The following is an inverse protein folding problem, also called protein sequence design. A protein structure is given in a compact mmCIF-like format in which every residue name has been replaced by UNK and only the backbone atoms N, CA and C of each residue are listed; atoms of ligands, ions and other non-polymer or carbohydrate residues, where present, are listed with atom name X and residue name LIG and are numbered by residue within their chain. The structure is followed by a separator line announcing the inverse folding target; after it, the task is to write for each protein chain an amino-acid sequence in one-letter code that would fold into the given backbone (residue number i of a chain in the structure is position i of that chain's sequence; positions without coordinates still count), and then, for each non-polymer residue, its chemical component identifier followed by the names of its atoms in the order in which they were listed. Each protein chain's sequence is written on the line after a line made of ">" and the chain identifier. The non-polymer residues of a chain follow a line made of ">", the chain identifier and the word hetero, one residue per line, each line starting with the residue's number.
data_IF_683679755041
#
_entry.id   IF_683679755041
#
_cell.length_a   1.000
_cell.length_b   1.000
_cell.length_c   1.000
_cell.angle_alpha   90.00
_cell.angle_beta   90.00
_cell.angle_gamma   90.00
#
_symmetry.space_group_name_H-M   'P 1'
#
loop_
_entity.id
_entity.type
_entity.pdbx_description
1 polymer ?
#
# COMPACT_ATOMS: atom_id res chain seq x y z
N UNK A 1 -30.64 41.16 -26.03
CA UNK A 1 -30.55 39.88 -26.23
C UNK A 1 -29.16 39.21 -25.09
N UNK A 2 -29.27 38.69 -24.04
CA UNK A 2 -28.15 38.16 -22.98
C UNK A 2 -28.01 36.96 -23.41
N UNK A 3 -26.17 36.55 -24.36
CA UNK A 3 -26.75 35.02 -24.29
C UNK A 3 -25.92 34.61 -22.92
N UNK A 4 -26.62 33.40 -22.82
CA UNK A 4 -26.36 33.01 -21.09
C UNK A 4 -25.17 31.96 -21.20
N UNK A 5 -24.60 31.90 -20.09
CA UNK A 5 -23.71 30.50 -19.84
C UNK A 5 -24.56 29.54 -19.44
N UNK A 6 -23.91 28.39 -19.92
CA UNK A 6 -23.94 27.41 -19.04
C UNK A 6 -22.63 26.53 -18.38
N UNK A 7 -22.48 26.92 -17.23
CA UNK A 7 -21.56 25.67 -16.99
C UNK A 7 -22.68 24.94 -15.83
N UNK A 8 -22.47 23.46 -16.23
CA UNK A 8 -22.83 22.83 -16.00
C UNK A 8 -22.93 20.93 -15.83
N UNK A 9 -21.72 20.44 -14.76
CA UNK A 9 -21.75 19.13 -14.05
C UNK A 9 -21.53 18.12 -15.28
N UNK A 10 -20.17 17.88 -15.25
CA UNK A 10 -19.42 16.83 -15.32
C UNK A 10 -19.26 16.17 -13.63
N UNK A 11 -20.08 15.07 -13.33
CA UNK A 11 -20.09 14.37 -12.37
C UNK A 11 -19.21 13.11 -12.65
N UNK A 12 -18.33 13.10 -12.00
CA UNK A 12 -17.53 12.28 -12.02
C UNK A 12 -17.75 10.45 -12.00
N UNK A 13 -18.13 9.77 -12.67
CA UNK A 13 -18.56 8.86 -13.24
C UNK A 13 -17.68 7.79 -12.37
N UNK A 14 -17.67 7.04 -11.08
CA UNK A 14 -16.84 6.41 -10.30
C UNK A 14 -16.11 5.27 -11.30
N UNK A 15 -15.17 4.71 -11.62
CA UNK A 15 -14.06 3.79 -12.12
C UNK A 15 -14.87 2.21 -11.32
N UNK A 16 -15.51 0.94 -13.00
CA UNK A 16 -15.69 -0.03 -12.57
C UNK A 16 -15.20 -0.66 -11.39
N UNK A 17 -16.20 -1.39 -10.65
CA UNK A 17 -16.15 -1.32 -9.28
C UNK A 17 -15.65 -2.87 -9.24
N UNK A 18 -14.62 -3.66 -8.85
CA UNK A 18 -13.94 -4.45 -8.78
C UNK A 18 -14.66 -5.02 -7.44
N UNK A 19 -15.62 -6.08 -7.79
CA UNK A 19 -16.88 -6.44 -6.49
C UNK A 19 -15.85 -7.60 -5.73
N UNK A 20 -15.55 -6.81 -4.31
CA UNK A 20 -14.66 -7.11 -3.52
C UNK A 20 -15.99 -8.43 -2.56
N UNK A 21 -15.03 -9.72 -2.15
CA UNK A 21 -15.96 -10.19 -1.48
C UNK A 21 -17.00 -10.20 -0.70
N UNK A 22 -18.22 -10.60 -0.17
CA UNK A 22 -19.18 -10.33 0.88
C UNK A 22 -18.90 -8.47 0.79
N UNK A 23 -19.17 -7.46 0.09
CA UNK A 23 -19.20 -6.37 -0.07
C UNK A 23 -20.92 -6.14 0.06
N UNK A 24 -21.43 -6.66 -0.54
CA UNK A 24 -23.39 -6.85 -0.29
C UNK A 24 -23.34 -7.14 0.59
N UNK A 25 -22.97 -7.94 1.50
CA UNK A 25 -23.36 -8.52 2.97
C UNK A 25 -22.78 -6.90 3.89
N UNK A 26 -21.56 -6.29 3.62
CA UNK A 26 -21.25 -5.37 4.16
C UNK A 26 -22.32 -4.09 4.45
N UNK A 27 -22.53 -3.53 3.23
CA UNK A 27 -23.55 -2.96 2.32
C UNK A 27 -24.99 -2.88 3.41
N UNK A 28 -25.54 -4.07 3.43
CA UNK A 28 -26.68 -4.40 3.91
C UNK A 28 -26.63 -4.70 5.49
N UNK A 29 -25.01 -4.72 6.23
CA UNK A 29 -24.90 -4.31 7.64
C UNK A 29 -24.69 -2.86 8.33
N UNK A 30 -23.89 -2.02 7.54
CA UNK A 30 -24.11 -1.00 7.49
C UNK A 30 -25.17 0.07 7.41
N UNK A 31 -26.07 -0.57 6.25
CA UNK A 31 -27.00 0.70 5.80
C UNK A 31 -28.30 0.75 7.23
N UNK A 32 -28.62 -0.39 7.87
CA UNK A 32 -29.57 0.23 8.88
C UNK A 32 -28.32 0.52 10.36
N UNK A 33 -27.34 0.65 10.31
CA UNK A 33 -26.57 0.74 11.79
C UNK A 33 -26.16 1.90 11.90
N UNK A 34 -25.83 2.57 10.03
CA UNK A 34 -24.67 4.28 10.27
C UNK A 34 -25.88 4.98 10.75
N UNK A 35 -27.30 5.37 10.23
CA UNK A 35 -28.15 6.01 10.53
C UNK A 35 -28.62 6.52 11.77
N UNK A 36 -28.29 4.96 12.64
CA UNK A 36 -28.86 5.07 13.91
C UNK A 36 -27.91 5.49 15.32
N UNK A 37 -26.71 5.54 14.34
CA UNK A 37 -25.82 6.13 15.77
C UNK A 37 -25.60 7.21 15.60
N UNK A 38 -25.44 7.96 14.60
CA UNK A 38 -25.86 9.86 14.50
C UNK A 38 -26.08 9.89 12.60
N UNK A 39 -26.81 11.46 12.76
CA UNK A 39 -26.97 11.72 11.14
C UNK A 39 -25.50 12.49 11.00
N UNK A 40 -24.36 12.27 11.56
CA UNK A 40 -23.15 12.44 11.69
C UNK A 40 -22.26 11.39 11.78
N UNK A 41 -22.57 10.27 11.28
CA UNK A 41 -21.84 8.95 11.23
C UNK A 41 -21.01 8.88 10.11
N UNK A 42 -19.83 8.43 10.26
CA UNK A 42 -19.25 8.26 8.57
C UNK A 42 -18.77 7.30 8.75
N UNK A 43 -18.65 6.19 8.18
CA UNK A 43 -17.72 5.41 7.83
C UNK A 43 -16.19 5.51 7.47
N UNK A 44 -15.30 4.80 8.02
CA UNK A 44 -13.76 5.68 8.01
C UNK A 44 -13.15 4.34 7.80
N UNK A 45 -11.55 4.14 8.07
CA UNK A 45 -10.74 3.21 8.08
C UNK A 45 -10.96 2.24 6.93
N UNK A 46 -10.34 0.98 7.23
CA UNK A 46 -10.49 -0.56 6.65
C UNK A 46 -11.71 -0.62 6.42
N UNK A 47 -12.81 0.01 7.04
CA UNK A 47 -14.04 -0.54 6.05
C UNK A 47 -14.92 0.54 5.22
N UNK A 48 -14.26 1.75 5.09
CA UNK A 48 -13.97 2.63 4.38
C UNK A 48 -13.38 2.65 2.99
N UNK A 49 -12.41 1.92 3.03
CA UNK A 49 -11.51 1.52 2.00
C UNK A 49 -12.22 0.14 1.64
N UNK A 50 -12.55 -0.74 2.06
CA UNK A 50 -13.60 -1.89 1.71
C UNK A 50 -14.33 -1.31 0.45
N UNK A 51 -15.41 -0.37 1.11
CA UNK A 51 -16.34 0.24 -0.21
C UNK A 51 -15.88 1.02 -1.27
N UNK A 52 -14.81 1.65 -0.98
CA UNK A 52 -14.18 2.03 -2.28
C UNK A 52 -13.26 1.16 -2.82
N UNK A 53 -13.91 -0.17 -2.36
CA UNK A 53 -12.57 -1.76 -3.30
C UNK A 53 -11.36 -1.60 -3.26
N UNK A 54 -11.14 -1.06 -2.14
CA UNK A 54 -9.46 -1.48 -1.71
C UNK A 54 -9.96 -2.77 -0.68
N UNK A 55 -9.89 -3.94 -0.70
CA UNK A 55 -9.18 -4.63 0.23
C UNK A 55 -7.94 -4.79 1.10
N UNK A 56 -8.14 -4.01 2.25
CA UNK A 56 -7.11 -3.95 3.19
C UNK A 56 -7.08 -4.94 4.24
N UNK A 57 -7.73 -6.28 4.43
CA UNK A 57 -8.32 -7.13 5.61
C UNK A 57 -7.12 -8.09 5.56
N UNK A 58 -6.78 -8.56 6.45
CA UNK A 58 -5.88 -9.49 6.94
C UNK A 58 -6.05 -10.74 5.97
N UNK A 59 -4.84 -11.60 5.53
CA UNK A 59 -5.57 -12.37 5.19
C UNK A 59 -5.97 -13.63 5.72
N UNK A 60 -7.06 -14.48 5.57
CA UNK A 60 -8.12 -15.45 6.28
C UNK A 60 -9.21 -14.76 7.27
N UNK A 61 -9.13 -13.40 7.03
CA UNK A 61 -9.91 -12.37 7.55
C UNK A 61 -11.31 -12.71 6.76
N UNK A 62 -12.23 -11.72 7.10
CA UNK A 62 -13.66 -11.19 6.80
C UNK A 62 -14.28 -10.10 6.38
N UNK A 63 -14.28 -9.10 5.93
CA UNK A 63 -14.53 -7.48 6.76
C UNK A 63 -15.85 -7.86 7.19
N UNK A 64 -16.45 -8.96 6.93
CA UNK A 64 -18.17 -8.93 8.08
C UNK A 64 -17.90 -9.36 9.31
N UNK A 65 -16.56 -10.02 9.76
CA UNK A 65 -16.21 -10.19 10.85
C UNK A 65 -15.37 -9.39 11.71
N UNK A 66 -15.07 -8.16 11.12
CA UNK A 66 -14.52 -6.87 11.29
C UNK A 66 -15.57 -5.61 12.34
N UNK A 67 -15.59 -5.15 13.28
CA UNK A 67 -16.63 -4.48 13.51
C UNK A 67 -16.42 -3.25 12.40
N UNK A 68 -17.33 -2.32 12.14
CA UNK A 68 -17.45 -1.69 11.13
C UNK A 68 -16.79 -0.01 12.31
N UNK A 69 -15.37 0.30 11.55
CA UNK A 69 -15.14 1.56 11.84
C UNK A 69 -15.97 2.74 11.49
N UNK A 70 -16.36 3.22 12.43
CA UNK A 70 -17.22 4.58 12.36
C UNK A 70 -16.62 5.77 12.85
N UNK A 71 -16.69 6.98 12.49
CA UNK A 71 -16.29 8.63 12.79
C UNK A 71 -17.49 8.84 13.60
N UNK A 72 -17.95 9.35 14.63
CA UNK A 72 -19.06 10.16 15.18
C UNK A 72 -18.14 11.72 15.83
N UNK A 73 -19.16 12.83 15.51
CA UNK A 73 -19.19 13.83 16.46
C UNK A 73 -18.79 13.26 18.31
N UNK A 74 -18.73 14.48 19.21
CA UNK A 74 -18.34 14.43 20.35
C UNK A 74 -20.13 14.26 21.26
N UNK A 75 -19.80 13.06 22.08
CA UNK A 75 -21.52 12.83 22.03
C UNK A 75 -21.14 11.44 22.84
N UNK A 76 -22.90 11.37 23.68
CA UNK A 76 -22.95 9.91 24.54
C UNK A 76 -22.32 9.03 23.96
N UNK A 77 -21.51 8.10 24.99
CA UNK A 77 -21.34 6.73 24.89
C UNK A 77 -22.32 5.81 24.26
N UNK A 78 -21.90 5.35 23.21
CA UNK A 78 -22.77 4.43 22.49
C UNK A 78 -22.56 2.87 22.97
N UNK A 79 -23.36 2.32 23.87
CA UNK A 79 -23.19 1.14 24.56
C UNK A 79 -23.57 -0.10 23.78
N UNK A 80 -23.49 -1.15 23.97
CA UNK A 80 -23.64 -2.27 23.04
C UNK A 80 -23.67 -2.76 21.36
N UNK A 81 -23.13 -1.49 20.79
CA UNK A 81 -23.16 -1.38 19.14
C UNK A 81 -22.02 -1.90 19.08
N UNK A 82 -21.97 -3.05 17.58
CA UNK A 82 -20.54 -3.80 17.21
C UNK A 82 -19.99 -3.13 16.42
N UNK A 83 -20.10 -2.03 16.97
CA UNK A 83 -18.70 -0.84 15.61
C UNK A 83 -17.99 -0.46 16.15
N UNK A 84 -16.69 0.05 15.69
CA UNK A 84 -15.47 0.85 16.36
C UNK A 84 -15.48 1.99 16.30
N UNK A 85 -15.69 2.93 17.12
CA UNK A 85 -15.92 4.03 17.71
C UNK A 85 -14.91 5.23 17.13
N UNK A 86 -14.61 6.14 16.12
CA UNK A 86 -13.27 7.01 16.94
C UNK A 86 -14.32 8.42 16.94
N UNK A 87 -13.93 9.21 17.66
CA UNK A 87 -14.63 10.57 18.78
C UNK A 87 -14.41 11.53 17.34
N UNK A 88 -15.05 12.18 16.64
CA UNK A 88 -14.03 13.04 15.44
C UNK A 88 -15.00 13.34 14.82
N UNK A 89 -15.24 14.97 14.15
CA UNK A 89 -16.36 15.40 13.41
C UNK A 89 -15.05 15.34 11.97
N UNK A 90 -15.72 14.19 10.98
CA UNK A 90 -15.29 14.74 10.07
C UNK A 90 -15.29 15.77 9.13
N UNK A 91 -14.96 16.80 8.51
CA UNK A 91 -15.14 17.84 7.23
C UNK A 91 -16.10 17.23 6.63
N UNK A 92 -16.75 18.07 6.16
CA UNK A 92 -18.02 17.83 5.06
C UNK A 92 -17.21 17.37 3.49
N UNK A 93 -16.52 18.35 3.27
CA UNK A 93 -15.35 17.93 2.20
C UNK A 93 -14.72 16.50 2.09
N UNK A 94 -14.62 16.22 3.63
CA UNK A 94 -14.41 14.55 3.17
C UNK A 94 -15.21 14.04 3.65
N UNK A 95 -16.41 13.91 3.08
CA UNK A 95 -17.52 13.28 3.28
C UNK A 95 -17.87 12.73 1.99
N UNK A 96 -18.30 11.53 1.44
CA UNK A 96 -18.86 11.35 0.45
C UNK A 96 -19.63 10.07 0.83
N UNK A 97 -21.09 9.72 -0.27
CA UNK A 97 -21.93 8.68 0.03
C UNK A 97 -21.27 7.68 -1.16
N UNK A 98 -21.63 6.19 -0.68
CA UNK A 98 -21.14 5.79 -1.40
C UNK A 98 -21.99 4.26 -1.41
N UNK A 99 -23.03 3.68 -2.02
CA UNK A 99 -24.51 3.26 -2.19
C UNK A 99 -24.91 3.86 -1.17
N UNK A 100 -25.46 4.88 -0.76
CA UNK A 100 -26.10 6.03 0.31
C UNK A 100 -25.74 5.89 1.79
N UNK A 101 -24.42 5.45 1.97
CA UNK A 101 -23.54 5.31 3.18
C UNK A 101 -22.61 6.18 3.10
N UNK A 102 -22.62 7.16 4.52
CA UNK A 102 -21.89 8.42 4.67
C UNK A 102 -20.46 7.40 4.67
N UNK A 103 -19.14 7.91 3.84
CA UNK A 103 -18.02 7.38 3.81
C UNK A 103 -16.55 8.50 3.92
N UNK A 104 -15.78 8.26 4.30
CA UNK A 104 -14.77 9.40 4.40
C UNK A 104 -14.43 9.33 2.76
N UNK A 105 -13.66 10.06 1.95
CA UNK A 105 -13.67 10.49 0.57
C UNK A 105 -12.45 9.47 1.08
N UNK A 106 -12.05 9.16 -0.45
CA UNK A 106 -10.60 8.06 -1.23
C UNK A 106 -9.90 8.42 -0.52
N UNK A 107 -9.31 9.77 -0.95
CA UNK A 107 -8.08 10.60 -0.12
C UNK A 107 -7.79 10.46 1.49
N UNK A 108 -8.68 10.36 1.69
CA UNK A 108 -8.93 11.05 3.70
C UNK A 108 -8.94 9.22 3.47
N UNK A 109 -9.47 8.47 3.31
CA UNK A 109 -8.99 7.02 4.20
C UNK A 109 -7.90 6.71 3.43
N UNK A 110 -7.52 6.77 2.47
CA UNK A 110 -6.00 6.07 2.12
C UNK A 110 -5.39 7.14 3.33
N UNK A 111 -4.94 8.18 3.62
CA UNK A 111 -4.69 8.82 3.91
C UNK A 111 -4.32 8.22 5.71
N UNK A 112 -6.02 8.08 6.50
CA UNK A 112 -5.62 7.22 7.52
C UNK A 112 -5.38 6.02 7.45
N UNK A 113 -5.78 5.22 6.53
CA UNK A 113 -5.65 3.77 6.81
C UNK A 113 -3.43 3.96 6.76
N UNK A 114 -2.92 4.71 6.23
CA UNK A 114 -1.78 4.62 5.97
C UNK A 114 -0.89 5.43 7.60
N UNK A 115 -1.66 6.39 7.84
CA UNK A 115 -1.14 6.92 9.11
C UNK A 115 -0.98 6.28 10.03
N UNK A 116 -2.37 5.79 10.02
CA UNK A 116 -2.59 4.12 10.99
C UNK A 116 -2.12 3.31 10.90
N UNK A 117 -1.57 2.60 10.16
CA UNK A 117 -0.20 1.53 9.51
C UNK A 117 0.70 1.23 10.80
N UNK A 118 1.17 -0.11 10.99
CA UNK A 118 2.10 -0.42 11.94
C UNK A 118 3.09 0.06 11.59
N UNK A 119 3.82 -0.05 10.87
CA UNK A 119 5.02 0.58 9.81
C UNK A 119 4.67 1.57 8.48
N UNK A 120 5.52 1.72 8.21
CA UNK A 120 6.17 2.20 7.03
C UNK A 120 6.13 1.58 5.86
N UNK A 121 6.46 0.14 5.47
CA UNK A 121 5.75 -0.73 4.80
C UNK A 121 4.41 -1.35 4.41
N UNK A 122 3.86 -1.45 5.69
CA UNK A 122 2.44 -1.41 5.37
C UNK A 122 1.64 -0.52 5.02
N UNK A 123 1.90 0.99 5.59
CA UNK A 123 1.66 2.58 4.95
C UNK A 123 1.81 2.13 3.61
N UNK A 124 3.22 2.24 3.04
CA UNK A 124 3.06 2.24 1.20
C UNK A 124 1.96 1.07 0.97
N UNK A 125 2.33 -0.05 1.28
CA UNK A 125 1.19 -1.19 0.74
C UNK A 125 -0.21 -0.62 0.04
N UNK A 126 -0.22 -0.19 1.58
CA UNK A 126 -2.05 0.63 2.04
C UNK A 126 -1.80 1.66 0.68
N UNK A 127 -1.07 2.54 0.80
CA UNK A 127 -1.52 3.50 -0.25
C UNK A 127 -1.22 3.20 -1.65
N UNK A 128 -0.39 2.21 -1.88
CA UNK A 128 -0.15 1.42 -3.65
C UNK A 128 -1.54 0.90 -3.83
N UNK A 129 -2.38 0.43 -3.36
CA UNK A 129 -3.73 -0.31 -3.49
C UNK A 129 -4.88 1.18 -3.73
N UNK A 130 -4.67 2.06 -3.06
CA UNK A 130 -5.75 3.25 -3.66
C UNK A 130 -5.12 3.51 -5.07
N UNK A 131 -3.41 3.79 -4.95
CA UNK A 131 -3.12 4.30 -6.47
C UNK A 131 -3.46 3.33 -7.74
N UNK A 132 -2.90 2.21 -7.35
CA UNK A 132 -3.29 1.05 -8.29
C UNK A 132 -4.96 1.16 -9.00
N UNK A 133 -5.46 1.50 -8.27
CA UNK A 133 -7.24 1.93 -8.73
C UNK A 133 -7.58 3.10 -8.94
N UNK A 134 -6.16 3.77 -9.05
CA UNK A 134 -6.52 5.39 -9.60
C UNK A 134 -7.58 6.24 -9.07
N UNK A 135 -8.18 5.63 -7.58
CA UNK A 135 -8.94 6.59 -6.72
C UNK A 135 -8.25 8.23 -6.15
N UNK A 136 -6.56 7.93 -5.72
CA UNK A 136 -6.14 9.20 -5.41
C UNK A 136 -5.20 9.68 -6.15
N UNK A 137 -5.10 10.94 -5.90
CA UNK A 137 -3.69 11.51 -6.57
C UNK A 137 -2.51 11.43 -5.34
N UNK A 138 -1.38 10.82 -5.63
CA UNK A 138 -0.46 10.64 -4.55
C UNK A 138 0.23 12.64 -3.93
N UNK A 139 0.21 12.86 -4.86
CA UNK A 139 0.65 14.67 -4.56
C UNK A 139 -0.18 15.16 -3.44
N UNK A 140 -1.87 14.56 -3.74
CA UNK A 140 -2.15 15.28 -2.22
C UNK A 140 -2.62 14.51 -1.08
N UNK A 141 -2.31 12.93 -0.84
CA UNK A 141 -1.92 12.22 0.15
C UNK A 141 -1.38 12.45 1.49
N UNK A 142 -0.37 13.76 0.90
CA UNK A 142 0.22 14.23 2.58
C UNK A 142 -0.22 15.89 2.80
N UNK A 143 -0.88 16.30 2.01
CA UNK A 143 -2.14 17.05 2.35
C UNK A 143 -3.11 17.24 3.05
N UNK A 144 -3.39 15.67 3.18
CA UNK A 144 -4.51 15.64 4.03
C UNK A 144 -4.44 15.97 5.99
N UNK A 145 -4.68 16.88 6.23
CA UNK A 145 -4.85 17.72 7.56
C UNK A 145 -5.81 16.50 8.67
N UNK A 146 -6.00 15.31 8.90
CA UNK A 146 -6.75 14.51 9.25
C UNK A 146 -5.69 14.44 10.94
N UNK A 147 -6.51 14.49 12.57
CA UNK A 147 -6.25 15.13 13.54
C UNK A 147 -4.78 13.49 14.01
N UNK A 148 -3.77 13.09 13.28
CA UNK A 148 -2.51 12.45 13.23
C UNK A 148 -1.43 12.82 14.29
N UNK A 149 -1.41 11.43 14.80
CA UNK A 149 -0.18 12.34 15.90
C UNK A 149 1.07 12.67 15.15
N UNK A 150 2.32 13.49 15.34
CA UNK A 150 3.23 13.79 14.70
C UNK A 150 3.85 12.39 14.19
N UNK A 151 3.87 11.23 14.64
CA UNK A 151 4.46 10.20 14.32
C UNK A 151 3.60 9.18 13.38
N UNK A 152 2.22 9.49 13.29
CA UNK A 152 1.16 9.10 12.44
C UNK A 152 1.37 9.97 11.09
N UNK A 153 1.49 11.25 11.18
CA UNK A 153 1.92 12.18 9.81
C UNK A 153 2.85 12.02 9.14
N UNK A 154 4.46 11.54 10.15
CA UNK A 154 5.49 10.98 9.37
C UNK A 154 5.91 9.81 8.76
N UNK A 155 4.66 8.64 9.32
CA UNK A 155 4.65 7.69 8.80
C UNK A 155 3.54 7.95 7.48
N UNK A 156 2.97 8.46 7.14
CA UNK A 156 1.96 8.86 5.95
C UNK A 156 3.07 9.50 5.29
N UNK A 157 3.78 10.47 5.45
CA UNK A 157 4.90 11.40 4.46
C UNK A 157 5.75 10.15 4.23
N UNK A 158 5.93 9.34 4.55
CA UNK A 158 7.29 8.46 4.43
C UNK A 158 7.12 7.55 3.07
N UNK A 159 5.55 7.04 3.41
CA UNK A 159 4.71 5.46 2.91
C UNK A 159 4.54 6.77 1.55
N UNK A 160 3.89 7.80 1.23
CA UNK A 160 3.36 8.73 0.10
C UNK A 160 4.67 9.25 -0.77
N UNK A 161 5.68 9.50 0.19
CA UNK A 161 7.28 9.47 -0.98
C UNK A 161 7.63 7.84 -1.87
N UNK A 162 7.21 7.25 -0.58
CA UNK A 162 7.73 5.54 -1.61
C UNK A 162 6.40 4.74 -2.21
N UNK A 163 5.11 5.76 -2.76
CA UNK A 163 4.02 4.78 -2.59
C UNK A 163 4.47 4.83 -4.71
N UNK A 164 4.04 3.79 -5.37
CA UNK A 164 3.64 3.22 -6.53
C UNK A 164 2.27 3.30 -6.68
N UNK A 165 1.83 3.13 -7.93
CA UNK A 165 0.49 1.94 -8.41
C UNK A 165 0.73 1.22 -8.96
N UNK A 166 2.46 0.83 -9.17
CA UNK A 166 2.88 -0.38 -10.26
C UNK A 166 2.78 -1.58 -9.67
N UNK A 167 2.89 -1.25 -8.12
CA UNK A 167 2.48 -2.32 -7.09
C UNK A 167 1.86 -3.65 -7.63
N UNK A 168 1.71 -4.85 -7.90
CA UNK A 168 1.01 -5.89 -7.47
C UNK A 168 0.76 -6.58 -6.64
N UNK A 169 1.11 -6.70 -5.37
CA UNK A 169 1.66 -7.17 -4.33
C UNK A 169 1.39 -6.45 -2.89
N UNK A 170 0.92 -6.75 -2.19
CA UNK A 170 1.33 -5.67 -0.85
C UNK A 170 2.91 -6.20 -0.15
N UNK A 171 3.77 -7.29 -0.70
CA UNK A 171 4.59 -7.87 -0.16
C UNK A 171 6.11 -7.43 -1.54
N UNK A 172 5.55 -6.64 -2.77
CA UNK A 172 6.53 -6.21 -3.72
C UNK A 172 6.33 -4.47 -2.72
N UNK A 173 5.49 -4.16 -2.24
CA UNK A 173 5.54 -2.60 -1.53
C UNK A 173 6.37 -2.32 -0.40
N UNK A 174 6.32 -4.38 0.49
CA UNK A 174 6.77 -4.13 1.75
C UNK A 174 8.34 -3.91 1.34
N UNK A 175 8.91 -4.65 0.24
CA UNK A 175 10.33 -5.00 -0.28
C UNK A 175 10.72 -3.45 -0.16
N UNK A 176 9.84 -2.83 -1.38
CA UNK A 176 10.26 -1.58 -2.03
C UNK A 176 10.50 -0.40 -0.67
N UNK A 177 9.67 -0.37 0.54
CA UNK A 177 9.46 0.53 1.27
C UNK A 177 10.98 0.06 2.46
N UNK A 178 11.18 -1.18 2.47
CA UNK A 178 12.68 -1.98 3.42
C UNK A 178 13.79 -1.28 2.24
N UNK A 179 13.96 -1.49 1.27
CA UNK A 179 14.82 -1.13 0.21
C UNK A 179 14.99 0.25 0.62
N UNK A 180 14.25 1.39 0.69
CA UNK A 180 14.27 2.50 0.29
C UNK A 180 14.47 3.71 2.09
N UNK A 181 13.68 2.71 3.05
CA UNK A 181 14.08 2.66 4.41
C UNK A 181 15.85 2.52 4.93
N UNK A 182 16.28 1.69 3.82
CA UNK A 182 17.67 1.23 4.31
C UNK A 182 18.81 1.92 3.29
N UNK A 183 18.24 3.33 2.42
CA UNK A 183 19.04 3.92 2.09
C UNK A 183 19.66 3.29 0.76
N UNK A 184 19.27 2.48 0.19
CA UNK A 184 19.67 1.61 -1.37
C UNK A 184 19.16 3.04 -2.47
N UNK A 185 19.66 2.64 -3.33
CA UNK A 185 19.56 3.84 -4.35
C UNK A 185 18.08 3.21 -4.56
N UNK A 186 16.97 4.36 -5.30
CA UNK A 186 15.93 3.79 -5.19
C UNK A 186 15.50 2.86 -6.47
N UNK A 187 14.31 1.26 -6.70
CA UNK A 187 14.66 0.81 -7.39
C UNK A 187 13.29 1.12 -8.40
N UNK A 188 13.57 1.10 -9.46
CA UNK A 188 12.24 0.92 -10.94
C UNK A 188 11.43 -0.36 -10.08
N UNK A 189 10.09 -0.12 -10.14
CA UNK A 189 8.78 -0.82 -9.58
C UNK A 189 8.73 -1.31 -11.41
N UNK A 190 8.14 -3.09 -11.22
CA UNK A 190 8.15 -3.59 -12.17
C UNK A 190 8.97 -3.00 -13.49
N UNK A 191 10.65 -3.17 -13.12
CA UNK A 191 11.51 -2.85 -13.94
C UNK A 191 11.67 -3.51 -14.96
N UNK A 192 11.40 -3.24 -16.12
CA UNK A 192 11.58 -3.86 -17.68
C UNK A 192 13.07 -4.64 -17.81
N UNK A 193 12.67 -5.72 -18.38
CA UNK A 193 14.04 -6.70 -18.37
C UNK A 193 14.25 -7.05 -20.00
N UNK A 194 14.92 -6.81 -20.73
CA UNK A 194 14.53 -6.74 -22.06
C UNK A 194 15.26 -8.28 -22.25
N UNK A 195 14.69 -9.59 -22.78
CA UNK A 195 15.47 -10.94 -22.95
C UNK A 195 14.83 -11.45 -24.57
N UNK A 196 15.66 -10.71 -25.10
CA UNK A 196 16.06 -11.58 -26.58
C UNK A 196 14.81 -10.75 -27.56
N UNK A 197 13.22 -11.60 -27.61
CA UNK A 197 12.12 -10.73 -28.34
C UNK A 197 11.17 -10.42 -27.45
N UNK A 198 11.10 -10.14 -26.18
CA UNK A 198 10.38 -9.75 -25.06
C UNK A 198 11.23 -9.05 -24.09
N UNK A 199 10.26 -8.81 -23.23
CA UNK A 199 10.15 -7.75 -22.08
C UNK A 199 9.80 -8.17 -20.52
N UNK A 200 10.70 -8.62 -19.89
CA UNK A 200 10.02 -9.23 -18.25
C UNK A 200 10.21 -7.78 -17.86
N UNK A 201 9.11 -8.45 -16.66
CA UNK A 201 9.38 -6.99 -15.64
C UNK A 201 9.15 -7.32 -14.19
N UNK A 202 10.51 -7.52 -13.81
CA UNK A 202 11.23 -7.60 -12.55
C UNK A 202 10.22 -7.40 -11.02
N UNK A 203 9.55 -7.35 -10.21
CA UNK A 203 8.96 -6.82 -9.36
C UNK A 203 9.88 -5.39 -8.90
N UNK A 204 11.14 -5.56 -8.72
CA UNK A 204 12.02 -4.57 -8.25
C UNK A 204 13.16 -4.38 -9.21
N UNK A 205 13.99 -3.54 -10.00
CA UNK A 205 15.42 -3.58 -9.83
C UNK A 205 15.83 -2.06 -10.58
N UNK A 206 17.08 -2.25 -10.76
CA UNK A 206 17.94 -0.79 -11.42
C UNK A 206 18.79 -1.39 -12.26
N UNK A 207 18.00 -0.92 -13.70
CA UNK A 207 18.05 -1.23 -15.34
C UNK A 207 20.04 -0.83 -15.10
N UNK A 208 20.00 0.06 -14.50
CA UNK A 208 21.75 0.11 -14.77
C UNK A 208 22.72 -0.19 -14.21
N UNK A 209 22.44 -0.95 -13.35
CA UNK A 209 23.21 -2.15 -12.47
C UNK A 209 22.89 -3.65 -13.36
N UNK A 210 21.96 -3.38 -13.92
CA UNK A 210 20.87 -4.82 -14.85
C UNK A 210 21.02 -5.81 -12.86
N UNK A 211 20.51 -5.57 -12.13
CA UNK A 211 19.87 -6.26 -11.04
C UNK A 211 18.99 -6.34 -10.79
N UNK A 212 18.30 -7.09 -10.66
CA UNK A 212 16.45 -7.57 -10.74
C UNK A 212 16.18 -8.08 -9.15
N UNK A 213 15.29 -7.92 -8.36
CA UNK A 213 14.90 -8.44 -7.50
C UNK A 213 13.34 -8.56 -7.28
N UNK A 214 13.27 -10.43 -6.82
CA UNK A 214 12.21 -10.77 -7.18
C UNK A 214 11.14 -11.76 -6.31
N UNK A 215 10.03 -10.97 -5.60
CA UNK A 215 9.21 -11.46 -4.44
C UNK A 215 8.86 -12.97 -4.46
N UNK A 216 9.43 -13.73 -4.55
CA UNK A 216 9.22 -15.21 -4.52
C UNK A 216 8.19 -15.81 -3.52
N UNK A 217 7.02 -15.77 -4.14
CA UNK A 217 5.74 -16.15 -3.02
C UNK A 217 5.65 -17.63 -2.83
N UNK A 218 6.37 -18.77 -2.47
CA UNK A 218 6.66 -19.80 -2.70
C UNK A 218 5.88 -20.54 -1.28
N UNK A 219 6.00 -19.86 -0.33
CA UNK A 219 4.68 -20.87 0.90
C UNK A 219 3.23 -20.78 0.00
N UNK A 220 2.56 -19.96 -0.68
CA UNK A 220 0.97 -19.92 -0.51
C UNK A 220 1.06 -20.73 -1.97
N UNK A 221 1.46 -21.32 -2.75
CA UNK A 221 1.24 -21.78 -3.93
C UNK A 221 2.22 -22.49 -4.69
N UNK A 222 2.44 -23.40 -3.49
CA UNK A 222 3.29 -25.15 -4.13
C UNK A 222 2.59 -25.76 -4.78
N UNK A 223 3.57 -25.49 -6.52
CA UNK A 223 2.89 -26.17 -7.35
C UNK A 223 4.23 -26.60 -8.39
N UNK A 224 4.85 -27.73 -8.83
CA UNK A 224 5.97 -27.63 -9.46
C UNK A 224 6.15 -26.72 -10.88
N UNK A 225 5.08 -26.73 -11.35
CA UNK A 225 4.62 -26.00 -12.72
C UNK A 225 5.05 -24.24 -12.26
N UNK A 226 4.90 -23.79 -11.14
CA UNK A 226 4.82 -22.46 -10.66
C UNK A 226 6.54 -22.83 -10.69
N UNK A 227 7.33 -23.09 -9.63
CA UNK A 227 8.73 -23.27 -9.43
C UNK A 227 9.40 -23.03 -10.80
N UNK A 228 9.00 -24.66 -11.72
CA UNK A 228 9.98 -24.48 -13.15
C UNK A 228 9.08 -23.24 -13.72
N UNK A 229 8.13 -22.30 -14.31
CA UNK A 229 8.12 -21.21 -14.42
C UNK A 229 9.39 -20.21 -14.23
N UNK A 230 9.21 -19.69 -12.63
CA UNK A 230 9.85 -18.95 -12.08
C UNK A 230 11.65 -19.40 -12.11
N UNK A 231 11.87 -20.56 -12.25
CA UNK A 231 13.56 -20.94 -12.59
C UNK A 231 13.52 -20.69 -14.33
N UNK A 232 12.44 -21.04 -15.20
CA UNK A 232 12.75 -20.71 -16.43
C UNK A 232 12.60 -19.24 -16.83
N UNK A 233 12.10 -17.97 -16.12
CA UNK A 233 12.12 -16.81 -16.23
C UNK A 233 13.62 -16.15 -15.49
N UNK A 234 14.15 -16.54 -14.33
CA UNK A 234 15.04 -16.02 -14.14
C UNK A 234 16.38 -16.81 -14.84
N UNK A 235 16.48 -18.21 -15.65
CA UNK A 235 17.24 -18.02 -16.55
C UNK A 235 16.98 -17.17 -17.70
N UNK A 236 16.50 -16.88 -18.11
CA UNK A 236 16.05 -15.63 -19.46
C UNK A 236 16.94 -14.51 -18.59
N UNK A 237 16.41 -14.16 -17.65
CA UNK A 237 16.71 -12.83 -17.47
C UNK A 237 18.29 -12.65 -16.65
N UNK A 238 18.94 -14.15 -16.36
CA UNK A 238 20.30 -13.94 -16.49
C UNK A 238 21.07 -14.23 -17.65
N UNK A 239 20.46 -14.81 -18.68
CA UNK A 239 20.83 -14.53 -20.18
C UNK A 239 20.97 -13.31 -20.60
N UNK A 240 20.06 -12.66 -20.18
CA UNK A 240 20.41 -11.30 -20.81
C UNK A 240 21.19 -10.49 -19.89
N UNK A 241 22.31 -11.26 -19.06
CA UNK A 241 22.93 -10.21 -18.18
C UNK A 241 22.60 -10.43 -16.81
N UNK A 242 21.34 -10.20 -16.29
CA UNK A 242 20.89 -9.22 -15.32
C UNK A 242 21.16 -10.39 -14.01
N UNK A 243 21.78 -9.93 -12.48
CA UNK A 243 21.72 -10.82 -11.91
C UNK A 243 20.16 -10.40 -10.33
N UNK A 244 19.76 -11.38 -10.54
CA UNK A 244 18.25 -11.55 -10.17
C UNK A 244 18.60 -12.35 -8.80
N UNK A 245 18.45 -11.80 -7.52
CA UNK A 245 18.24 -11.99 -6.49
C UNK A 245 16.59 -12.33 -6.08
N UNK A 246 16.38 -13.44 -5.59
CA UNK A 246 15.12 -13.92 -5.06
C UNK A 246 15.28 -13.17 -3.65
N UNK A 247 13.54 -13.07 -3.13
CA UNK A 247 13.20 -13.07 -2.14
C UNK A 247 12.19 -13.44 -1.78
N UNK A 248 12.03 -14.27 -0.44
CA UNK A 248 11.08 -15.00 0.15
C UNK A 248 10.53 -13.99 1.55
N UNK A 249 9.26 -13.92 1.73
CA UNK A 249 8.50 -13.60 3.02
C UNK A 249 9.17 -13.65 4.32
N UNK A 250 10.28 -14.90 4.24
CA UNK A 250 10.44 -15.53 5.28
C UNK A 250 12.25 -14.47 5.62
N UNK A 251 12.79 -14.24 4.54
CA UNK A 251 13.97 -13.30 4.09
C UNK A 251 13.56 -12.03 4.50
N UNK A 252 12.59 -11.67 4.07
CA UNK A 252 12.18 -9.76 4.16
C UNK A 252 11.40 -10.02 5.84
N UNK A 253 10.87 -10.64 6.62
CA UNK A 253 10.57 -10.72 7.72
C UNK A 253 12.07 -10.95 9.31
N UNK A 254 12.19 -12.18 8.73
CA UNK A 254 13.43 -12.89 9.72
C UNK A 254 14.42 -12.28 9.31
N UNK A 255 14.88 -11.76 8.08
CA UNK A 255 16.61 -12.21 7.99
C UNK A 255 16.61 -10.82 6.52
N UNK A 256 15.79 -9.44 7.36
CA UNK A 256 15.95 -8.18 6.44
C UNK A 256 17.16 -7.84 6.60
N UNK A 257 18.46 -7.46 6.99
CA UNK A 257 19.64 -7.51 7.22
C UNK A 257 20.67 -8.07 6.22
N UNK A 258 20.30 -9.70 6.57
CA UNK A 258 21.47 -10.59 5.26
C UNK A 258 20.67 -10.27 3.89
N UNK A 259 19.42 -9.91 4.04
CA UNK A 259 18.85 -9.63 2.26
C UNK A 259 19.41 -8.13 1.93
N UNK A 260 19.78 -7.48 2.90
CA UNK A 260 19.68 -6.36 2.59
C UNK A 260 21.08 -5.75 2.25
N UNK A 261 22.20 -6.59 2.77
CA UNK A 261 23.41 -6.48 2.81
C UNK A 261 23.41 -7.40 1.74
N UNK A 262 22.52 -8.56 0.96
CA UNK A 262 22.95 -9.39 -0.18
C UNK A 262 22.56 -8.14 -1.53
N UNK A 263 21.53 -7.65 -1.33
CA UNK A 263 21.14 -6.66 -2.20
C UNK A 263 22.30 -5.63 -2.71
N UNK A 264 22.77 -4.75 -1.58
CA UNK A 264 24.03 -3.99 -1.58
C UNK A 264 25.18 -4.20 -2.25
N UNK A 265 25.48 -5.76 -1.68
CA UNK A 265 27.01 -6.32 -2.48
C UNK A 265 26.69 -7.02 -4.14
N UNK A 266 25.50 -7.68 -4.60
CA UNK A 266 25.21 -7.50 -5.36
C UNK A 266 25.04 -6.17 -6.55
N UNK A 267 24.21 -5.09 -6.07
CA UNK A 267 25.04 -3.50 -6.65
C UNK A 267 26.22 -3.29 -7.04
N UNK A 268 26.78 -3.38 -5.65
CA UNK A 268 28.19 -2.83 -5.77
C UNK A 268 29.42 -3.92 -7.17
N UNK A 269 29.05 -5.00 -6.93
CA UNK A 269 29.78 -5.89 -7.69
C UNK A 269 29.32 -5.37 -9.75
N UNK A 270 27.58 -4.81 -9.37
CA UNK A 270 27.31 -4.08 -10.60
C UNK A 270 28.20 -2.86 -11.25
N UNK A 271 28.73 -2.25 -10.76
CA UNK A 271 28.89 -0.78 -10.60
C UNK A 271 28.17 0.28 -9.72
N UNK A 272 27.31 -0.28 -9.08
CA UNK A 272 26.65 0.51 -7.76
C UNK A 272 27.67 1.50 -6.81
N UNK A 273 28.04 2.52 -6.83
CA UNK A 273 28.31 3.06 -5.67
C UNK A 273 28.21 4.41 -4.82
N UNK A 274 28.81 4.54 -3.68
CA UNK A 274 28.85 5.83 -3.09
C UNK A 274 29.41 5.76 -2.21
N UNK A 275 29.33 7.35 -2.42
CA UNK A 275 30.42 7.99 -1.08
C UNK A 275 30.26 7.39 0.37
N UNK A 276 32.44 7.07 0.77
CA UNK A 276 31.87 6.32 1.86
C UNK A 276 31.21 6.64 3.37
N UNK A 277 30.64 7.81 3.35
CA UNK A 277 30.00 8.62 4.48
C UNK A 277 28.22 7.92 4.45
N UNK A 278 28.07 7.74 2.79
CA UNK A 278 26.57 6.92 2.69
C UNK A 278 26.80 5.76 2.85
N UNK A 279 27.93 5.38 2.16
CA UNK A 279 28.09 3.90 2.54
C UNK A 279 28.06 3.17 4.22
N UNK A 280 28.52 3.65 5.20
CA UNK A 280 28.52 3.50 6.56
C UNK A 280 27.12 3.62 7.16
N UNK A 281 26.00 4.89 6.59
CA UNK A 281 25.01 5.42 7.07
C UNK A 281 23.51 4.48 6.72
N UNK A 282 24.15 3.63 5.50
CA UNK A 282 23.21 2.52 5.00
C UNK A 282 23.53 1.41 5.49
N UNK A 283 24.65 1.04 5.72
CA UNK A 283 25.07 -0.21 7.12
C UNK A 283 24.95 -0.38 8.08
N UNK A 284 24.58 1.38 8.72
CA UNK A 284 24.13 1.69 10.10
C UNK A 284 22.69 0.83 10.39
N UNK A 285 22.12 1.93 9.33
CA UNK A 285 20.55 1.81 8.90
C UNK A 285 20.09 0.42 8.43
N UNK A 286 20.76 -0.59 7.94
CA UNK A 286 20.79 -1.81 7.79
C UNK A 286 20.60 -2.77 9.19
N UNK A 287 21.51 -2.86 9.51
CA UNK A 287 22.33 -3.26 11.05
C UNK A 287 21.10 -2.92 12.31
N UNK A 288 20.19 -1.56 11.96
CA UNK A 288 19.06 -0.96 13.01
C UNK A 288 18.12 -2.18 13.07
N UNK A 289 17.72 -3.02 11.76
CA UNK A 289 16.51 -3.39 11.35
C UNK A 289 16.86 -4.69 12.24
N UNK A 290 17.86 -4.89 12.71
CA UNK A 290 17.96 -6.49 14.06
C UNK A 290 17.11 -5.86 14.86
N UNK A 291 17.19 -4.82 15.87
CA UNK A 291 16.95 -4.23 17.01
C UNK A 291 15.21 -3.98 16.41
N UNK A 292 14.82 -3.56 14.95
CA UNK A 292 13.67 -3.15 15.15
C UNK A 292 13.29 -3.69 13.64
N UNK A 293 12.97 -4.80 13.55
CA UNK A 293 12.69 -5.75 12.56
C UNK A 293 11.75 -4.40 11.63
N UNK A 294 11.49 -4.74 10.35
CA UNK A 294 10.09 -4.43 9.58
C UNK A 294 8.63 -5.14 10.16
N UNK A 295 7.78 -4.29 10.51
CA UNK A 295 6.23 -4.87 10.79
C UNK A 295 5.76 -4.87 9.97
N UNK A 296 5.23 -6.01 9.15
CA UNK A 296 4.68 -6.38 7.83
C UNK A 296 3.49 -7.38 8.06
N UNK A 297 2.59 -6.58 8.81
CA UNK A 297 0.92 -7.30 8.83
C UNK A 297 0.12 -6.23 8.21
#
# INVERSE_FOLDING_TARGET
>A
MTPGNPLESERGTAPAHTHLPDRDLLLRTLRPIVPVLSPDAVVRDVTAAYLWGVDLVSPGERITRLPPRVALPAGRALRGMPVAVRRECVPSADRVAVEGIPVTSAERTAAEVAALAPSVPVATARLDAFLARGLVDPRRLAEHRAPFTRAQYARLCTAAGYASPLSQSPAESWLRAVVLQAGLPPPVVQCPVAVHRRVLHADLGWPEYRVAVEYDSLLHHSGRRREYRDRARYALMRAAEWEVVPVTVYALRLHPVELLLRIRDVLESRGWSCPPQRRERIRRDIRSLRRRPPRLR
#
